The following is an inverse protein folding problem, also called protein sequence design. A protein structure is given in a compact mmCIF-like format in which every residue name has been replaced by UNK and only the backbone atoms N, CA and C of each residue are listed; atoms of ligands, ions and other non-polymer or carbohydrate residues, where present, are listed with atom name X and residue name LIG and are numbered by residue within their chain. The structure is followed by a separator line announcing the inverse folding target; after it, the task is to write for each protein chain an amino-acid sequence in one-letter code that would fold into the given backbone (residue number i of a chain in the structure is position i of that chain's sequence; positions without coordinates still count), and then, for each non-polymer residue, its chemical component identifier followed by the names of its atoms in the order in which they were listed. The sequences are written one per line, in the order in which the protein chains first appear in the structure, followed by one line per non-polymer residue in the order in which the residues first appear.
data_IF_340536825354
#
_entry.id   IF_340536825354
#
_cell.length_a   1.000
_cell.length_b   1.000
_cell.length_c   1.000
_cell.angle_alpha   90.00
_cell.angle_beta   90.00
_cell.angle_gamma   90.00
#
_symmetry.space_group_name_H-M   'P 1'
#
loop_
_entity.id
_entity.type
_entity.pdbx_description
1 polymer ?
#
# COMPACT_ATOMS: atom_id res chain seq x y z
N UNK A 1 19.28 4.68 -17.63
CA UNK A 1 18.27 4.59 -16.53
C UNK A 1 16.82 5.25 -16.94
N UNK A 2 16.79 6.87 -17.05
CA UNK A 2 15.34 7.47 -17.15
C UNK A 2 14.45 6.63 -18.18
N UNK A 3 15.57 6.47 -19.74
CA UNK A 3 15.13 5.83 -20.71
C UNK A 3 14.48 4.24 -20.75
N UNK A 4 15.19 3.54 -19.70
CA UNK A 4 14.93 1.97 -19.23
C UNK A 4 13.61 2.00 -18.58
N UNK A 5 13.53 3.20 -17.31
CA UNK A 5 12.35 3.10 -16.68
C UNK A 5 11.07 3.19 -17.23
N UNK A 6 10.98 4.35 -18.44
CA UNK A 6 10.01 4.74 -19.30
C UNK A 6 9.65 3.70 -20.45
N UNK A 7 10.85 2.55 -20.78
CA UNK A 7 10.34 1.45 -21.66
C UNK A 7 9.91 0.53 -20.85
N UNK A 8 10.46 0.03 -20.02
CA UNK A 8 9.78 -0.83 -18.94
C UNK A 8 8.13 -0.93 -18.41
N UNK A 9 8.19 0.72 -17.64
CA UNK A 9 6.53 0.90 -17.82
C UNK A 9 5.66 0.83 -18.58
N UNK A 10 6.31 1.30 -20.70
CA UNK A 10 5.76 1.41 -21.61
C UNK A 10 4.95 -0.40 -21.47
N UNK A 11 6.28 -1.13 -21.56
CA UNK A 11 5.73 -2.85 -21.71
C UNK A 11 4.60 -3.34 -21.16
N UNK A 12 4.71 -2.55 -19.75
CA UNK A 12 3.10 -3.04 -18.78
C UNK A 12 2.27 -2.61 -19.10
N UNK A 13 2.32 -1.28 -19.51
CA UNK A 13 0.74 -0.17 -19.61
C UNK A 13 0.73 -1.11 -20.90
N UNK A 14 1.17 -1.57 -22.37
CA UNK A 14 0.75 -2.13 -23.78
C UNK A 14 0.32 -3.09 -23.09
N UNK A 15 0.84 -3.98 -22.43
CA UNK A 15 0.00 -5.67 -22.39
C UNK A 15 -0.77 -5.51 -21.68
N UNK A 16 -0.98 -4.19 -20.97
CA UNK A 16 -2.36 -3.93 -19.73
C UNK A 16 -3.10 -3.40 -20.93
N UNK A 17 -3.47 -2.49 -22.13
CA UNK A 17 -4.04 -2.24 -22.87
C UNK A 17 -4.75 -3.34 -23.93
N UNK A 18 -4.25 -4.20 -23.95
CA UNK A 18 -4.51 -5.29 -24.87
C UNK A 18 -5.84 -6.28 -23.94
N UNK A 19 -6.03 -5.99 -22.28
CA UNK A 19 -7.30 -6.28 -21.62
C UNK A 19 -8.28 -5.82 -21.00
N UNK A 20 -7.60 -4.43 -21.31
CA UNK A 20 -8.00 -3.37 -20.56
C UNK A 20 -9.63 -2.25 -21.30
N UNK A 21 -10.50 -2.58 -21.13
CA UNK A 21 -11.77 -1.81 -21.69
C UNK A 21 -11.46 -0.35 -21.60
N UNK A 22 -10.35 0.40 -20.97
CA UNK A 22 -10.46 1.65 -20.38
C UNK A 22 -8.72 2.22 -20.52
N UNK A 23 -8.53 1.85 -21.19
CA UNK A 23 -7.24 2.11 -22.16
C UNK A 23 -7.05 3.61 -22.35
N UNK A 24 -7.93 4.32 -22.39
CA UNK A 24 -7.45 5.99 -22.18
C UNK A 24 -7.29 6.50 -20.61
N UNK A 25 -7.71 6.21 -19.64
CA UNK A 25 -7.40 6.14 -18.30
C UNK A 25 -6.18 5.79 -18.12
N UNK A 26 -6.13 4.65 -18.51
CA UNK A 26 -4.92 3.95 -17.88
C UNK A 26 -3.58 4.30 -18.50
N UNK A 27 -3.70 4.96 -19.76
CA UNK A 27 -2.94 5.80 -20.42
C UNK A 27 -2.45 7.05 -19.71
N UNK A 28 -3.26 7.69 -19.11
CA UNK A 28 -3.68 8.91 -18.42
C UNK A 28 -2.69 8.98 -16.92
N UNK A 29 -2.82 8.04 -16.24
CA UNK A 29 -2.15 7.34 -15.54
C UNK A 29 -0.92 6.79 -15.71
N UNK A 30 -0.59 6.20 -16.71
CA UNK A 30 1.14 5.82 -17.19
C UNK A 30 1.52 7.23 -17.50
N UNK A 31 0.70 8.35 -17.69
CA UNK A 31 1.68 9.56 -18.75
C UNK A 31 1.83 9.97 -17.02
N UNK A 32 0.80 10.24 -15.91
CA UNK A 32 1.34 10.36 -14.47
C UNK A 32 2.18 9.90 -14.18
N UNK A 33 2.86 8.66 -13.69
CA UNK A 33 3.79 7.80 -13.39
C UNK A 33 5.21 8.31 -13.89
N UNK A 34 5.20 8.74 -14.94
CA UNK A 34 5.95 8.98 -16.01
C UNK A 34 6.91 10.75 -15.93
N UNK A 35 5.74 11.54 -15.55
CA UNK A 35 5.58 12.85 -15.38
C UNK A 35 6.27 13.35 -14.31
N UNK A 36 6.08 12.32 -12.74
CA UNK A 36 6.29 12.52 -11.63
C UNK A 36 7.96 12.27 -11.30
N UNK A 37 8.32 11.08 -12.49
CA UNK A 37 9.86 10.85 -12.40
C UNK A 37 10.54 9.71 -11.07
N UNK A 38 9.20 9.24 -10.54
CA UNK A 38 8.83 8.02 -9.68
C UNK A 38 10.57 7.36 -9.79
N UNK A 39 11.26 7.42 -9.24
CA UNK A 39 12.64 7.10 -8.96
C UNK A 39 13.33 5.13 -9.23
N UNK A 40 12.08 4.54 -9.13
CA UNK A 40 11.70 2.88 -9.13
C UNK A 40 10.22 2.39 -10.06
N UNK A 41 11.03 1.86 -11.08
CA UNK A 41 10.90 1.37 -11.71
C UNK A 41 9.95 0.05 -11.65
N UNK A 42 9.60 -0.62 -10.28
CA UNK A 42 9.08 -1.69 -9.44
C UNK A 42 7.81 -1.25 -9.13
N UNK A 43 8.22 -0.10 -8.13
CA UNK A 43 6.94 0.38 -7.30
C UNK A 43 5.76 1.34 -8.44
N UNK A 44 6.23 2.09 -9.35
CA UNK A 44 5.78 2.22 -10.34
C UNK A 44 4.85 1.27 -11.25
N UNK A 45 5.15 -0.02 -11.62
CA UNK A 45 4.64 -1.25 -12.23
C UNK A 45 3.79 -1.52 -11.46
N UNK A 46 3.70 -1.58 -10.02
CA UNK A 46 2.81 -1.78 -9.28
C UNK A 46 1.66 -1.05 -9.16
N UNK A 47 2.16 0.14 -8.87
CA UNK A 47 0.54 1.13 -9.28
C UNK A 47 0.14 1.38 -10.15
N UNK A 48 0.73 0.83 -11.55
CA UNK A 48 0.10 1.30 -12.83
C UNK A 48 -0.87 -0.23 -12.77
N UNK A 49 -0.41 -1.54 -12.44
CA UNK A 49 -1.53 -2.80 -11.91
C UNK A 49 -2.23 -2.48 -11.45
N UNK A 50 -2.15 -2.21 -10.31
CA UNK A 50 -3.07 -1.21 -8.89
C UNK A 50 -4.28 -0.73 -9.53
N UNK A 51 -3.88 0.25 -10.74
CA UNK A 51 -4.96 1.32 -11.33
C UNK A 51 -5.32 0.41 -12.04
N UNK A 52 -4.73 -0.19 -13.05
CA UNK A 52 -6.05 -1.39 -13.97
C UNK A 52 -6.86 -1.65 -13.50
N UNK A 53 -6.72 -2.53 -12.17
CA UNK A 53 -7.53 -3.89 -11.57
C UNK A 53 -8.88 -2.61 -11.13
N UNK A 54 -8.43 -1.41 -10.12
CA UNK A 54 -9.47 -0.54 -10.09
C UNK A 54 -10.29 0.40 -11.39
N UNK A 55 -9.55 0.59 -12.32
CA UNK A 55 -10.17 1.10 -13.35
C UNK A 55 -11.26 0.21 -14.10
N UNK A 56 -10.78 -1.13 -14.79
CA UNK A 56 -11.56 -2.46 -14.91
C UNK A 56 -12.58 -3.13 -14.13
N UNK A 57 -13.23 -2.07 -13.15
CA UNK A 57 -14.27 -2.09 -11.92
C UNK A 57 -14.68 -1.07 -11.91
N UNK A 58 -14.47 -0.27 -13.19
CA UNK A 58 -15.41 1.09 -13.18
C UNK A 58 -15.06 2.26 -12.16
N UNK A 59 -14.12 2.29 -11.26
CA UNK A 59 -13.37 3.17 -10.33
C UNK A 59 -12.39 4.62 -11.41
N UNK A 60 -12.49 5.73 -11.40
CA UNK A 60 -12.18 6.58 -11.41
C UNK A 60 -11.12 6.21 -10.75
N UNK A 61 -9.40 6.42 -11.20
CA UNK A 61 -8.06 6.34 -10.47
C UNK A 61 -7.16 7.46 -10.71
N UNK A 62 -6.49 7.92 -9.77
CA UNK A 62 -5.43 8.35 -9.66
C UNK A 62 -4.16 7.65 -9.12
N UNK A 63 -3.28 8.26 -9.60
CA UNK A 63 -1.82 8.09 -8.62
C UNK A 63 -1.06 9.09 -7.98
N UNK A 64 -0.41 9.02 -7.40
CA UNK A 64 -0.12 9.73 -6.57
C UNK A 64 -1.06 11.04 -5.86
N UNK A 65 -1.53 10.76 -5.47
CA UNK A 65 -3.15 12.16 -4.99
C UNK A 65 -2.43 12.26 -3.90
N UNK A 66 -3.44 13.71 -3.82
CA UNK A 66 -2.98 14.03 -2.53
C UNK A 66 -4.08 14.11 -2.29
N UNK A 67 -4.58 14.08 -0.49
CA UNK A 67 -5.65 14.12 0.26
C UNK A 67 -5.73 14.28 1.23
N UNK A 68 -5.72 15.26 2.23
CA UNK A 68 -5.64 15.15 3.36
C UNK A 68 -4.50 15.86 3.96
N UNK A 69 -3.79 16.32 3.24
CA UNK A 69 -1.94 16.34 3.47
C UNK A 69 -1.21 15.13 3.10
N UNK A 70 -1.79 14.36 2.77
CA UNK A 70 -1.08 12.59 2.77
C UNK A 70 -1.46 12.29 0.85
N UNK A 71 -0.37 12.04 0.84
CA UNK A 71 0.33 11.38 -0.91
C UNK A 71 -0.29 10.29 -1.27
N UNK A 72 -1.56 9.44 -1.38
CA UNK A 72 -1.64 8.17 -1.35
C UNK A 72 -1.19 7.74 -3.29
N UNK A 73 -0.59 6.63 -3.03
CA UNK A 73 0.20 6.38 -4.38
C UNK A 73 -1.05 5.54 -5.29
N UNK A 74 -1.99 5.07 -5.21
CA UNK A 74 -3.23 5.02 -5.48
C UNK A 74 -4.62 5.46 -5.27
N UNK A 75 -5.48 6.33 -5.55
CA UNK A 75 -6.59 6.43 -5.10
C UNK A 75 -7.39 6.94 -6.43
N UNK A 76 -8.72 5.18 -5.77
CA UNK A 76 -9.60 5.07 -6.62
C UNK A 76 -11.26 5.42 -6.09
N UNK A 77 -12.08 6.36 -6.56
CA UNK A 77 -13.14 6.73 -6.98
C UNK A 77 -14.25 6.04 -6.99
N UNK A 78 -14.96 5.38 -6.67
CA UNK A 78 -16.60 4.49 -7.44
C UNK A 78 -17.41 4.66 -6.16
N UNK A 79 -18.10 3.44 -6.00
CA UNK A 79 -19.34 3.56 -4.62
C UNK A 79 -18.70 3.80 -3.59
N UNK A 80 -17.04 3.69 -3.31
CA UNK A 80 -16.68 3.71 -2.25
C UNK A 80 -15.36 4.37 -2.07
N UNK A 81 -14.90 5.23 -1.37
CA UNK A 81 -13.62 5.82 -1.91
C UNK A 81 -12.18 4.82 -1.37
N UNK A 82 -11.58 4.23 -2.18
CA UNK A 82 -10.72 3.65 -1.79
C UNK A 82 -9.34 4.19 -1.76
N UNK A 83 -8.12 3.85 -1.17
CA UNK A 83 -6.44 4.43 -1.21
C UNK A 83 -5.63 2.84 -0.75
N UNK A 84 -4.58 3.11 -1.52
CA UNK A 84 -3.72 2.07 -1.37
C UNK A 84 -2.36 2.56 -1.94
N UNK A 85 -1.52 1.88 -0.68
CA UNK A 85 -0.04 2.46 -0.34
C UNK A 85 0.42 0.98 -0.84
N UNK A 86 1.48 0.86 -2.07
CA UNK A 86 2.49 0.38 -2.38
C UNK A 86 3.74 -0.27 -1.76
N UNK A 87 4.28 -1.15 -0.85
CA UNK A 87 5.06 -1.34 -0.25
C UNK A 87 5.78 -2.79 -1.28
N UNK A 88 7.24 -2.44 -1.42
CA UNK A 88 8.18 -3.11 -1.94
C UNK A 88 9.19 -4.54 -1.03
N UNK A 89 8.72 -3.96 0.44
CA UNK A 89 9.40 -4.46 1.35
C UNK A 89 11.07 -4.72 1.30
N UNK A 90 11.06 -2.77 0.82
CA UNK A 90 12.75 -2.67 1.06
C UNK A 90 13.08 -2.18 2.28
N UNK A 91 14.31 -2.85 2.70
CA UNK A 91 14.87 -2.81 3.79
C UNK A 91 16.16 -1.96 3.62
N UNK A 92 16.54 -1.18 4.28
CA UNK A 92 17.87 0.06 3.86
C UNK A 92 19.08 -0.95 4.89
N UNK A 93 19.98 -1.19 4.61
CA UNK A 93 21.35 -1.14 5.05
C UNK A 93 21.80 -0.84 6.47
N UNK A 94 21.24 -0.08 6.98
CA UNK A 94 21.23 0.18 8.23
C UNK A 94 20.64 -0.58 9.24
N UNK A 95 19.73 -0.96 9.31
CA UNK A 95 18.25 -2.17 9.98
C UNK A 95 17.97 -3.58 9.72
N UNK A 96 19.82 -4.23 8.72
CA UNK A 96 19.85 -5.26 8.40
C UNK A 96 19.67 -6.17 9.53
N UNK A 97 19.76 -5.99 10.90
CA UNK A 97 19.83 -6.57 12.27
C UNK A 97 19.03 -7.15 12.76
N UNK A 98 17.84 -6.09 12.56
CA UNK A 98 16.05 -5.85 12.51
C UNK A 98 15.41 -5.76 11.23
N UNK A 99 15.25 -6.81 10.26
CA UNK A 99 14.38 -6.10 9.20
C UNK A 99 12.69 -6.22 9.34
N UNK A 100 12.24 -7.26 10.14
CA UNK A 100 10.91 -7.29 10.38
C UNK A 100 10.62 -6.97 11.02
N UNK A 101 11.20 -6.11 12.34
CA UNK A 101 10.96 -5.03 12.85
C UNK A 101 10.42 -3.71 12.15
N UNK A 102 11.41 -3.02 11.22
CA UNK A 102 11.38 -2.13 10.79
C UNK A 102 9.96 -2.15 9.48
N UNK A 103 10.24 -3.70 8.57
CA UNK A 103 8.83 -3.61 8.04
C UNK A 103 7.70 -3.51 8.53
N UNK A 104 7.70 -4.23 10.09
CA UNK A 104 6.40 -3.80 10.77
C UNK A 104 6.20 -2.24 11.14
N UNK A 105 7.30 -2.00 11.72
CA UNK A 105 7.01 -0.15 11.63
C UNK A 105 6.54 0.69 10.76
N UNK A 106 7.03 0.44 9.49
CA UNK A 106 6.58 1.22 8.71
C UNK A 106 5.64 0.83 7.99
N UNK A 107 5.11 -0.44 7.88
CA UNK A 107 3.74 -0.56 8.11
C UNK A 107 2.41 0.39 8.98
N UNK A 108 3.13 -0.17 9.99
CA UNK A 108 2.37 0.55 10.95
C UNK A 108 2.14 2.35 10.82
N UNK A 109 2.96 2.83 10.32
CA UNK A 109 3.13 4.41 10.00
C UNK A 109 2.21 4.09 8.81
N UNK A 110 1.81 3.31 7.65
CA UNK A 110 1.15 3.94 6.45
C UNK A 110 -0.40 3.42 6.95
N UNK A 111 -0.54 2.17 7.58
CA UNK A 111 -1.64 1.92 8.05
C UNK A 111 -2.26 2.98 9.31
N UNK A 112 -1.76 3.52 10.29
CA UNK A 112 -2.21 4.58 10.80
C UNK A 112 -2.59 6.24 10.33
N UNK A 113 -1.21 6.61 9.51
CA UNK A 113 -1.59 7.61 8.92
C UNK A 113 -2.82 7.72 7.99
N UNK A 114 -2.64 6.76 7.11
CA UNK A 114 -3.69 6.93 5.87
C UNK A 114 -4.86 5.80 5.96
N UNK A 115 -4.91 5.08 6.52
CA UNK A 115 -6.17 4.07 6.71
C UNK A 115 -7.59 5.27 7.41
N UNK A 116 -7.31 6.14 7.45
CA UNK A 116 -8.41 7.47 8.34
C UNK A 116 -8.97 8.01 7.06
N UNK A 117 -8.04 8.34 6.27
CA UNK A 117 -7.80 9.15 5.13
C UNK A 117 -9.25 8.76 3.97
N UNK A 118 -9.63 7.27 3.85
CA UNK A 118 -10.29 6.46 2.87
C UNK A 118 -11.59 6.00 3.40
N UNK A 119 -12.37 5.21 3.08
CA UNK A 119 -13.37 4.31 3.39
C UNK A 119 -12.90 3.31 3.24
N UNK A 120 -12.29 2.39 2.29
CA UNK A 120 -11.38 1.26 2.39
C UNK A 120 -9.78 1.62 2.13
N UNK A 121 -9.16 0.78 2.93
CA UNK A 121 -7.18 0.62 3.09
C UNK A 121 -6.66 -0.28 2.41
N UNK A 122 -6.06 -0.43 1.68
CA UNK A 122 -5.16 -1.62 1.26
C UNK A 122 -3.49 -1.15 1.16
N UNK A 123 -2.99 -2.10 1.39
CA UNK A 123 -1.38 -1.84 1.41
C UNK A 123 -1.02 -3.28 -0.22
N UNK A 124 -0.72 -2.66 -1.15
CA UNK A 124 -0.56 -3.49 -1.98
C UNK A 124 0.86 -4.04 -2.11
N UNK A 125 1.49 -5.45 -2.37
CA UNK A 125 2.57 -5.72 -1.92
C UNK A 125 2.36 -6.56 -3.32
N UNK A 126 4.04 -7.01 -3.76
CA UNK A 126 4.29 -8.07 -4.82
C UNK A 126 3.86 -9.06 -4.57
N UNK A 127 3.64 -10.12 -5.52
CA UNK A 127 2.83 -11.51 -5.20
C UNK A 127 3.63 -12.76 -4.33
N UNK A 128 5.39 -12.24 -4.51
CA UNK A 128 5.84 -13.05 -3.86
C UNK A 128 6.69 -12.58 -2.72
N UNK A 129 5.86 -11.36 -1.55
CA UNK A 129 5.86 -11.16 -0.38
C UNK A 129 4.78 -11.15 0.15
N UNK A 130 4.93 -11.54 1.38
CA UNK A 130 3.92 -11.15 2.56
C UNK A 130 4.64 -10.57 3.78
N UNK A 131 4.10 -9.01 3.99
CA UNK A 131 4.76 -8.34 4.99
C UNK A 131 4.46 -9.23 6.43
N UNK A 132 5.43 -8.42 7.50
CA UNK A 132 5.11 -8.85 8.57
C UNK A 132 3.77 -7.47 9.22
N UNK A 133 2.22 -8.61 8.68
CA UNK A 133 1.21 -6.93 9.24
C UNK A 133 1.12 -7.14 10.63
N UNK A 134 1.04 -6.04 11.41
CA UNK A 134 0.75 -5.82 12.85
C UNK A 134 -0.28 -6.68 12.83
N UNK A 135 -0.70 -7.98 13.88
CA UNK A 135 -2.09 -7.93 14.27
C UNK A 135 -3.23 -6.57 14.74
N UNK A 136 -2.70 -5.99 15.66
CA UNK A 136 -3.89 -4.88 16.14
C UNK A 136 -4.58 -4.59 15.08
N UNK A 137 -3.75 -4.41 13.71
CA UNK A 137 -4.46 -3.75 12.65
C UNK A 137 -5.69 -4.70 11.78
N UNK A 138 -5.48 -6.06 12.39
CA UNK A 138 -6.50 -6.96 12.05
C UNK A 138 -8.30 -6.80 12.86
N UNK A 139 -7.86 -5.93 13.81
CA UNK A 139 -8.84 -6.03 14.93
C UNK A 139 -9.70 -4.80 14.30
N UNK A 140 -11.11 -4.63 14.88
CA UNK A 140 -11.85 -3.19 14.78
C UNK A 140 -11.03 -2.19 15.49
N UNK A 141 -11.09 -0.95 15.48
CA UNK A 141 -10.24 0.18 16.53
C UNK A 141 -10.78 -0.32 17.62
N UNK A 142 -12.33 -0.14 18.27
CA UNK A 142 -12.38 -0.60 19.23
C UNK A 142 -12.46 -1.95 19.80
N UNK A 143 -11.91 -2.71 19.44
CA UNK A 143 -11.40 -4.21 20.03
C UNK A 143 -9.93 -4.00 20.52
N UNK A 144 -9.02 -3.15 20.02
CA UNK A 144 -7.62 -3.16 20.37
C UNK A 144 -7.49 -2.56 21.48
N UNK A 145 -6.52 -3.60 21.81
CA UNK A 145 -5.77 -3.36 23.16
C UNK A 145 -4.94 -1.96 23.63
N UNK A 146 -5.13 -1.38 24.24
CA UNK A 146 -3.78 -0.21 24.87
C UNK A 146 -2.25 -0.40 24.32
N UNK A 147 -2.33 -1.92 25.28
CA UNK A 147 -0.70 -2.26 25.63
C UNK A 147 0.19 -2.92 24.46
N UNK A 148 -0.57 -2.93 24.08
CA UNK A 148 -0.41 -3.66 22.09
C UNK A 148 -0.23 -2.70 21.27
N UNK A 149 -1.28 -1.78 21.33
CA UNK A 149 -0.97 -0.35 20.70
C UNK A 149 0.42 0.19 21.03
N UNK A 150 0.76 0.69 22.74
CA UNK A 150 1.95 1.42 23.15
C UNK A 150 3.38 0.59 22.82
N UNK A 151 3.08 -0.93 22.94
CA UNK A 151 4.02 -1.78 22.14
C UNK A 151 4.51 -1.42 20.78
N UNK A 152 3.83 -1.83 19.96
CA UNK A 152 3.68 -1.46 18.38
C UNK A 152 3.99 -0.06 18.14
N UNK A 153 3.68 1.83 19.32
CA UNK A 153 4.19 2.75 18.81
C UNK A 153 5.73 3.06 19.48
N UNK A 154 6.02 1.64 20.35
CA UNK A 154 8.03 2.04 20.96
C UNK A 154 8.18 1.25 20.07
N UNK A 155 8.10 0.25 18.74
CA UNK A 155 8.47 -0.28 17.60
C UNK A 155 8.78 1.43 16.52
N UNK A 156 7.88 1.73 16.30
CA UNK A 156 7.62 2.84 15.46
C UNK A 156 8.40 3.47 15.71
N UNK A 157 8.71 4.25 16.95
CA UNK A 157 9.56 5.23 17.88
C UNK A 157 11.05 4.73 17.17
N UNK A 158 11.47 3.80 17.50
CA UNK A 158 13.31 2.95 17.16
C UNK A 158 13.85 3.49 15.97
N UNK A 159 12.42 3.54 14.39
CA UNK A 159 12.76 3.36 13.22
C UNK A 159 12.56 4.81 12.48
N UNK A 160 11.23 5.60 13.02
CA UNK A 160 10.63 6.19 12.47
C UNK A 160 10.52 7.62 13.43
N UNK A 161 10.66 8.92 13.21
CA UNK A 161 10.37 9.67 13.97
C UNK A 161 9.57 10.74 12.95
N UNK A 162 8.05 10.44 12.84
CA UNK A 162 6.94 11.13 12.63
C UNK A 162 6.28 12.57 13.10
N UNK A 163 6.56 13.37 13.10
CA UNK A 163 5.36 14.91 13.65
C UNK A 163 4.09 14.29 13.96
N UNK A 164 3.59 14.27 14.65
CA UNK A 164 1.37 14.43 14.76
C UNK A 164 1.45 12.77 14.89
N UNK A 165 2.28 11.72 14.78
CA UNK A 165 1.95 10.36 15.03
C UNK A 165 1.67 9.87 16.48
N UNK A 166 0.72 9.38 17.16
CA UNK A 166 0.12 9.56 18.39
C UNK A 166 -0.43 7.78 18.35
N UNK A 167 -0.92 7.40 20.31
CA UNK A 167 -1.63 6.29 20.27
C UNK A 167 -2.97 6.05 19.41
N UNK A 168 -3.69 8.07 18.96
CA UNK A 168 -4.83 7.58 18.80
C UNK A 168 -5.20 7.39 17.00
N UNK A 169 -3.45 7.66 16.42
CA UNK A 169 -4.04 7.57 15.27
C UNK A 169 -3.45 6.36 14.57
N UNK A 170 -2.77 5.26 16.21
CA UNK A 170 -2.71 4.10 15.60
C UNK A 170 -4.04 3.15 16.42
N UNK A 171 -4.83 3.09 16.71
CA UNK A 171 -5.84 3.32 16.91
C UNK A 171 -7.06 3.42 15.92
N UNK A 172 -7.11 4.62 15.20
CA UNK A 172 -8.14 4.98 14.27
C UNK A 172 -7.71 4.33 12.94
N UNK A 173 -6.52 4.19 12.77
CA UNK A 173 -6.08 3.80 11.41
C UNK A 173 -6.74 2.20 11.08
N UNK A 174 -7.36 2.50 9.93
CA UNK A 174 -7.89 1.15 9.56
C UNK A 174 -7.03 0.74 8.39
N UNK A 175 -7.46 -0.81 7.94
CA UNK A 175 -6.81 -1.67 7.02
C UNK A 175 -7.74 -2.50 6.68
N UNK A 176 -8.15 -2.34 5.84
CA UNK A 176 -9.19 -3.02 4.77
C UNK A 176 -8.75 -4.66 4.07
N UNK A 177 -7.38 -4.31 3.65
CA UNK A 177 -6.77 -5.98 3.57
C UNK A 177 -5.26 -5.55 2.92
N UNK A 178 -4.89 -6.65 1.86
CA UNK A 178 -3.89 -6.69 1.11
C UNK A 178 -4.17 -6.70 -0.53
N UNK A 179 -3.46 -6.66 -1.13
CA UNK A 179 -3.11 -6.59 -2.34
C UNK A 179 -1.94 -7.18 -2.75
N UNK A 180 -2.56 -8.09 -3.02
CA UNK A 180 -1.22 -9.19 -3.45
C UNK A 180 -1.28 -9.10 -5.40
N UNK A 181 -0.15 -8.27 -5.83
CA UNK A 181 0.14 -7.62 -7.18
C UNK A 181 1.41 -8.74 -7.90
N UNK A 182 0.62 -9.54 -8.90
CA UNK A 182 1.86 -10.86 -9.54
C UNK A 182 1.97 -9.31 -11.15
N UNK A 183 3.17 -9.25 -11.25
CA UNK A 183 3.69 -8.46 -12.12
C UNK A 183 3.76 -9.09 -13.90
N UNK A 184 3.87 -10.42 -13.78
CA UNK A 184 4.05 -11.28 -14.32
C UNK A 184 2.43 -11.52 -15.01
N UNK A 185 1.93 -11.90 -14.42
CA UNK A 185 0.28 -12.18 -14.94
C UNK A 185 -0.99 -11.04 -15.07
N UNK A 186 0.18 -9.38 -14.57
CA UNK A 186 -0.54 -8.38 -14.68
C UNK A 186 -2.01 -8.39 -13.76
N UNK A 187 -1.84 -9.29 -12.65
CA UNK A 187 -2.99 -9.58 -11.69
C UNK A 187 -2.95 -8.71 -10.40
N UNK A 188 -4.34 -8.97 -10.07
CA UNK A 188 -4.10 -8.45 -8.32
C UNK A 188 -5.07 -9.65 -7.95
N UNK A 189 -4.85 -9.78 -6.60
CA UNK A 189 -6.14 -10.33 -5.56
C UNK A 189 -5.81 -9.86 -4.13
N UNK A 190 -6.92 -9.96 -3.97
CA UNK A 190 -7.30 -9.44 -2.40
C UNK A 190 -7.11 -10.27 -1.45
N UNK A 191 -6.38 -9.83 -0.11
CA UNK A 191 -6.33 -10.79 0.89
C UNK A 191 -7.57 -9.55 2.15
N UNK A 192 -8.49 -9.97 2.16
CA UNK A 192 -9.39 -9.04 3.39
C UNK A 192 -8.96 -9.54 4.53
N UNK A 193 -9.16 -8.37 5.63
CA UNK A 193 -8.64 -8.49 6.70
C UNK A 193 -9.83 -10.17 7.79
N UNK A 194 -10.66 -9.98 6.92
CA UNK A 194 -11.74 -10.96 7.96
C UNK A 194 -11.14 -12.39 7.25
N UNK A 195 -9.78 -12.55 6.80
CA UNK A 195 -9.18 -13.71 5.62
C UNK A 195 -7.83 -13.67 6.87
N UNK A 196 -7.07 -12.73 6.66
CA UNK A 196 -5.98 -12.65 7.57
C UNK A 196 -6.52 -12.82 9.06
N UNK A 197 -7.40 -12.55 9.69
CA UNK A 197 -7.88 -12.48 11.52
C UNK A 197 -7.68 -14.28 11.90
N UNK A 198 -7.66 -15.45 10.83
CA UNK A 198 -7.78 -16.55 11.38
C UNK A 198 -6.36 -17.09 11.58
N UNK A 199 -5.34 -16.53 11.56
CA UNK A 199 -4.26 -17.40 11.56
C UNK A 199 -2.85 -16.41 12.57
N UNK A 200 -3.04 -15.34 13.48
CA UNK A 200 -2.27 -14.17 14.23
C UNK A 200 -2.37 -14.62 15.87
N UNK A 201 -1.59 -15.15 16.10
CA UNK A 201 -1.29 -14.76 17.45
C UNK A 201 -0.06 -14.11 17.82
N UNK A 202 0.02 -13.18 18.99
CA UNK A 202 0.55 -11.88 18.92
C UNK A 202 1.59 -12.28 20.31
N UNK A 203 3.19 -11.97 20.10
CA UNK A 203 4.10 -12.37 20.83
C UNK A 203 4.77 -10.55 20.80
N UNK A 204 4.42 -10.10 21.58
CA UNK A 204 5.06 -8.38 21.54
C UNK A 204 6.98 -8.83 21.64
N UNK A 205 7.65 -7.99 21.13
CA UNK A 205 8.61 -7.60 20.97
C UNK A 205 9.52 -7.44 22.21
#
# INVERSE_FOLDING_TARGET
MRRQFEEQLRGIMERLTETSERNRDLEEVYRRLVSLRISNAHHASLELVVANHFLSRGYRVWVEHEKDGLILDVYSLGDREVGVEVETAFIPPEVLDRPEDYLTARLTVKVARYGKSVQDFYIAVPSYVFPPLPAVFLKAPEERDEEELRCLFRLVRRFHNIPGLDLRSLKEGRLSGLLSVNLSSLSVSSLDVAVLSRNSEVDCP
#
